data_IF_515611271607
#
_entry.id   IF_515611271607
#
_cell.length_a   1.000
_cell.length_b   1.000
_cell.length_c   1.000
_cell.angle_alpha   90.00
_cell.angle_beta   90.00
_cell.angle_gamma   90.00
#
_symmetry.space_group_name_H-M   'P 1'
#
loop_
_entity.id
_entity.type
_entity.pdbx_description
1 polymer ?
#
# COMPACT_ATOMS: atom_id res chain seq x y z
N UNK A 1 21.38 -50.87 40.36
CA UNK A 1 20.44 -50.20 39.78
C UNK A 1 20.99 -48.26 39.57
N UNK A 2 20.74 -48.16 38.70
CA UNK A 2 21.34 -47.15 38.10
C UNK A 2 20.14 -46.28 37.64
N UNK A 3 20.08 -45.17 37.95
CA UNK A 3 19.15 -44.03 37.57
C UNK A 3 19.53 -43.05 36.69
N UNK A 4 19.71 -43.42 35.19
CA UNK A 4 19.98 -41.89 34.28
C UNK A 4 18.79 -41.30 34.62
N UNK A 5 19.47 -39.98 35.06
CA UNK A 5 18.64 -38.33 34.68
C UNK A 5 19.62 -37.84 33.18
N UNK A 6 17.84 -37.51 32.71
CA UNK A 6 17.63 -37.51 31.32
C UNK A 6 17.77 -35.47 31.48
N UNK A 7 18.93 -34.94 31.20
CA UNK A 7 18.75 -33.62 30.78
C UNK A 7 17.96 -32.88 29.90
N UNK A 8 16.74 -32.96 30.42
CA UNK A 8 15.73 -31.33 29.36
C UNK A 8 16.84 -30.56 29.10
N UNK A 9 17.20 -30.72 28.17
CA UNK A 9 17.73 -29.34 27.34
C UNK A 9 16.42 -28.84 26.62
N UNK A 10 16.06 -27.77 27.54
CA UNK A 10 15.14 -26.70 26.30
C UNK A 10 16.62 -26.15 25.94
N UNK A 11 16.05 -26.48 24.67
CA UNK A 11 16.50 -25.85 23.56
C UNK A 11 15.58 -24.02 23.61
N UNK A 12 16.60 -23.21 24.02
CA UNK A 12 16.04 -21.70 24.22
C UNK A 12 15.28 -21.76 22.03
N UNK A 13 14.33 -21.31 21.78
CA UNK A 13 13.85 -21.30 20.93
C UNK A 13 14.18 -19.76 20.29
N UNK A 14 14.75 -20.02 19.58
CA UNK A 14 15.21 -18.78 18.82
C UNK A 14 14.37 -17.66 18.29
N UNK A 15 14.61 -16.24 19.17
CA UNK A 15 13.54 -15.50 18.96
C UNK A 15 12.62 -15.19 17.42
N UNK A 16 11.88 -15.49 16.75
CA UNK A 16 11.13 -15.59 15.68
C UNK A 16 11.53 -13.50 15.46
N UNK A 17 12.49 -13.81 14.47
CA UNK A 17 12.80 -11.81 14.04
C UNK A 17 11.90 -10.83 13.32
N UNK A 18 10.15 -11.96 13.16
CA UNK A 18 9.14 -11.18 12.42
C UNK A 18 8.18 -10.92 13.80
N UNK A 19 8.57 -11.53 15.72
CA UNK A 19 8.34 -11.04 16.33
C UNK A 19 8.85 -9.84 17.33
N UNK A 20 10.10 -9.91 17.10
CA UNK A 20 10.75 -8.40 16.70
C UNK A 20 10.41 -7.01 16.42
N UNK A 21 10.63 -7.07 15.12
CA UNK A 21 9.56 -6.65 13.79
C UNK A 21 7.96 -5.60 14.64
N UNK A 22 7.36 -6.68 15.35
CA UNK A 22 6.03 -7.00 15.19
C UNK A 22 5.83 -6.06 16.53
N UNK A 23 6.67 -6.29 17.77
CA UNK A 23 6.97 -5.67 18.91
C UNK A 23 7.20 -4.27 18.81
N UNK A 24 7.97 -3.98 18.05
CA UNK A 24 8.53 -2.31 16.98
C UNK A 24 7.21 -1.76 16.74
N UNK A 25 6.54 -2.48 15.73
CA UNK A 25 5.26 -2.17 15.40
C UNK A 25 4.26 -1.90 16.22
N UNK A 26 4.25 -2.39 17.41
CA UNK A 26 2.97 -2.23 18.43
C UNK A 26 3.88 -1.17 19.21
N UNK A 27 4.68 -0.31 19.60
CA UNK A 27 5.68 0.49 20.14
C UNK A 27 5.23 1.79 19.40
N UNK A 28 5.32 1.40 18.13
CA UNK A 28 5.18 2.72 17.07
C UNK A 28 3.52 2.95 17.15
N UNK A 29 3.06 2.13 16.87
CA UNK A 29 1.04 2.57 17.18
C UNK A 29 0.73 2.90 18.30
N UNK A 30 1.04 2.70 19.48
CA UNK A 30 0.85 3.10 20.90
C UNK A 30 1.62 4.43 20.83
N UNK A 31 2.55 4.49 20.54
CA UNK A 31 3.24 6.65 20.63
C UNK A 31 2.51 6.94 19.61
N UNK A 32 2.04 6.76 18.34
CA UNK A 32 1.13 7.37 17.38
C UNK A 32 -0.22 7.80 17.86
N UNK A 33 -0.65 6.54 18.70
CA UNK A 33 -2.16 6.76 19.48
C UNK A 33 -2.24 7.83 20.48
N UNK A 34 -0.96 8.14 21.16
CA UNK A 34 -0.66 8.70 22.54
C UNK A 34 -0.14 10.00 22.49
N UNK A 35 0.16 10.44 21.11
CA UNK A 35 0.79 11.60 20.72
C UNK A 35 1.96 11.84 20.79
N UNK A 36 3.03 10.77 21.39
CA UNK A 36 4.34 11.08 21.87
C UNK A 36 5.20 10.66 20.42
N UNK A 37 4.89 12.16 19.69
CA UNK A 37 5.82 12.38 18.64
C UNK A 37 7.55 11.84 18.65
N UNK A 38 7.87 12.12 19.45
CA UNK A 38 9.65 12.08 19.86
C UNK A 38 9.88 10.75 19.84
N UNK A 39 8.74 9.83 20.79
CA UNK A 39 8.67 7.85 20.58
C UNK A 39 8.73 7.58 19.54
N UNK A 40 7.51 8.33 18.69
CA UNK A 40 7.08 7.66 17.74
C UNK A 40 8.55 7.74 16.33
N UNK A 41 9.02 8.45 16.22
CA UNK A 41 9.75 9.16 15.38
C UNK A 41 11.19 8.55 15.37
N UNK A 42 11.81 8.28 16.51
CA UNK A 42 12.90 6.97 16.90
C UNK A 42 12.34 5.87 16.37
N UNK A 43 11.90 5.77 16.25
CA UNK A 43 10.95 4.50 15.45
C UNK A 43 10.79 3.90 13.97
N UNK A 44 10.62 5.02 13.46
CA UNK A 44 11.02 5.48 12.29
C UNK A 44 12.39 5.54 11.35
N UNK A 45 12.51 4.79 10.10
CA UNK A 45 13.47 5.62 9.10
C UNK A 45 13.64 7.34 9.00
N UNK A 46 14.85 7.42 8.84
CA UNK A 46 15.12 8.82 8.70
C UNK A 46 14.35 9.76 7.89
N UNK A 47 14.19 8.94 6.39
CA UNK A 47 13.60 9.48 5.58
C UNK A 47 11.97 9.25 6.01
N UNK A 48 11.59 8.49 6.37
CA UNK A 48 9.96 8.52 6.92
C UNK A 48 9.99 9.13 8.29
N UNK A 49 10.45 9.68 8.90
CA UNK A 49 10.40 10.63 10.33
C UNK A 49 10.87 12.18 9.40
N UNK A 50 11.59 12.95 8.94
CA UNK A 50 11.55 13.85 8.02
C UNK A 50 10.54 14.31 7.22
N UNK A 51 9.47 13.27 6.48
CA UNK A 51 8.44 13.38 6.00
C UNK A 51 7.11 13.12 7.15
N UNK A 52 6.98 12.50 7.83
CA UNK A 52 6.10 13.02 8.89
C UNK A 52 6.42 14.21 9.35
N UNK A 53 7.49 14.81 9.71
CA UNK A 53 7.75 16.42 10.07
C UNK A 53 7.34 17.44 9.03
N UNK A 54 7.71 16.65 7.96
CA UNK A 54 7.12 17.82 6.97
C UNK A 54 5.61 18.04 7.12
N UNK A 55 4.60 16.99 6.90
CA UNK A 55 3.01 16.97 6.39
C UNK A 55 3.06 17.25 7.65
N UNK A 56 3.68 16.93 9.21
CA UNK A 56 2.76 18.40 10.49
C UNK A 56 3.06 19.14 10.53
N UNK A 57 4.15 19.83 9.93
CA UNK A 57 4.50 21.26 9.28
C UNK A 57 3.66 21.90 8.35
N UNK A 58 3.42 21.52 7.58
CA UNK A 58 2.68 22.47 6.85
C UNK A 58 1.17 21.48 6.46
N UNK A 59 0.65 20.55 6.76
CA UNK A 59 -0.76 20.10 6.90
C UNK A 59 -1.27 20.32 8.00
N UNK A 60 -0.59 20.66 9.13
CA UNK A 60 -0.69 20.85 10.39
C UNK A 60 -1.28 21.82 10.63
N UNK A 61 -2.38 22.34 9.82
CA UNK A 61 -3.34 23.80 10.55
C UNK A 61 -3.52 23.06 12.26
N UNK A 62 -4.10 24.07 12.85
CA UNK A 62 -4.52 24.18 14.31
C UNK A 62 -5.91 22.68 14.08
N UNK A 63 -5.59 21.10 13.88
CA UNK A 63 -6.62 20.27 13.85
C UNK A 63 -7.18 20.51 15.27
N UNK A 64 -7.93 21.88 15.38
CA UNK A 64 -9.19 21.39 16.63
C UNK A 64 -10.08 20.52 16.07
N UNK A 65 -9.52 19.32 16.39
CA UNK A 65 -10.09 17.96 17.16
C UNK A 65 -10.39 18.20 18.36
N UNK A 66 -11.24 18.40 18.60
CA UNK A 66 -11.51 18.86 19.95
C UNK A 66 -11.11 17.64 21.08
N UNK A 67 -11.29 18.37 22.34
CA UNK A 67 -10.39 17.75 23.41
C UNK A 67 -10.81 15.97 23.38
N UNK A 68 -9.56 16.25 22.85
CA UNK A 68 -9.97 13.88 22.56
C UNK A 68 -10.05 13.06 23.45
N UNK A 69 -11.27 12.17 23.46
CA UNK A 69 -10.92 11.09 23.95
C UNK A 69 -10.11 10.00 23.86
N UNK A 70 -9.11 10.55 24.74
CA UNK A 70 -7.96 9.37 24.72
C UNK A 70 -8.54 8.10 24.43
N UNK A 71 -8.14 7.37 23.03
CA UNK A 71 -8.64 6.02 22.48
C UNK A 71 -7.98 5.22 23.83
N UNK A 72 -9.22 4.76 24.52
CA UNK A 72 -9.37 3.54 25.74
C UNK A 72 -9.33 2.15 25.17
N UNK A 73 -8.59 1.23 25.18
CA UNK A 73 -8.67 0.04 25.74
C UNK A 73 -7.91 -0.27 23.89
N UNK A 74 -7.17 0.39 23.83
CA UNK A 74 -6.46 0.08 22.40
C UNK A 74 -5.79 -1.22 22.75
N UNK A 75 -6.18 -2.17 20.86
CA UNK A 75 -5.65 -3.37 21.49
C UNK A 75 -4.81 -3.44 20.20
N UNK A 76 -3.68 -4.36 19.79
CA UNK A 76 -3.32 -4.59 18.63
C UNK A 76 -3.35 -5.72 18.16
N UNK A 77 -3.22 -6.67 17.14
CA UNK A 77 -3.31 -8.03 16.73
C UNK A 77 -2.91 -8.18 15.11
N UNK A 78 -1.92 -8.98 15.02
CA UNK A 78 -0.78 -8.96 14.38
C UNK A 78 -2.04 -10.40 12.38
N UNK A 79 -2.01 -10.36 12.03
CA UNK A 79 -2.52 -11.44 10.88
C UNK A 79 -1.80 -12.27 10.64
N UNK A 80 -1.26 -13.21 11.40
CA UNK A 80 -0.30 -14.26 11.08
C UNK A 80 -0.05 -14.83 9.66
N UNK A 81 -1.64 -14.75 8.87
CA UNK A 81 -0.96 -15.38 7.51
C UNK A 81 -0.91 -14.10 6.70
N UNK A 82 -0.70 -13.09 6.64
CA UNK A 82 -0.40 -11.87 6.00
C UNK A 82 0.91 -10.89 5.98
N UNK A 83 1.41 -11.48 7.64
CA UNK A 83 2.36 -11.28 8.09
C UNK A 83 3.89 -11.64 7.32
N UNK A 84 5.30 -11.13 6.60
CA UNK A 84 6.01 -12.13 6.28
C UNK A 84 7.50 -11.15 6.05
N UNK A 85 8.68 -11.93 5.55
CA UNK A 85 9.01 -11.26 4.92
C UNK A 85 8.89 -10.74 3.45
N UNK A 86 9.47 -9.56 3.36
CA UNK A 86 9.33 -9.44 1.67
C UNK A 86 11.05 -8.80 0.82
N UNK A 87 11.04 -9.40 -0.14
CA UNK A 87 12.44 -8.71 -0.77
C UNK A 87 13.14 -7.90 -1.12
N UNK A 88 11.74 -6.33 -0.97
CA UNK A 88 12.46 -5.25 -1.53
C UNK A 88 11.40 -3.83 -0.75
N UNK A 89 12.11 -3.06 -0.68
CA UNK A 89 11.28 -1.83 -0.06
C UNK A 89 12.52 -0.54 -1.00
N UNK A 90 11.77 0.14 -1.56
CA UNK A 90 12.90 1.08 -2.08
C UNK A 90 12.40 2.63 -1.37
N UNK A 91 13.94 2.62 -0.02
CA UNK A 91 13.66 3.64 0.37
C UNK A 91 15.50 3.52 0.37
N UNK A 92 15.93 5.08 0.54
CA UNK A 92 17.26 5.64 0.44
C UNK A 92 18.16 5.27 1.73
N UNK A 93 17.78 4.83 2.90
CA UNK A 93 18.45 3.63 3.65
C UNK A 93 19.14 2.50 3.09
N UNK A 94 20.19 2.39 3.56
CA UNK A 94 20.45 0.56 3.99
C UNK A 94 19.86 -0.24 4.96
N UNK A 95 19.28 -1.37 3.84
CA UNK A 95 18.93 -2.27 5.39
C UNK A 95 19.36 -3.51 4.83
N UNK A 96 19.00 -4.49 6.12
CA UNK A 96 19.25 -5.91 5.75
C UNK A 96 18.33 -6.71 5.95
N UNK A 97 17.01 -6.69 6.39
CA UNK A 97 15.61 -7.44 5.81
C UNK A 97 14.91 -6.33 5.76
N UNK A 98 13.61 -6.80 5.24
CA UNK A 98 12.28 -5.97 4.75
C UNK A 98 11.03 -7.12 5.75
N UNK A 99 10.18 -6.34 6.11
CA UNK A 99 8.91 -7.28 6.47
C UNK A 99 7.51 -6.37 6.53
N UNK A 100 6.89 -6.52 5.87
CA UNK A 100 5.72 -6.46 5.80
C UNK A 100 4.48 -7.15 7.36
N UNK A 101 4.02 -6.07 7.73
CA UNK A 101 2.70 -6.06 8.91
C UNK A 101 1.83 -5.86 8.60
N UNK A 102 0.51 -7.00 8.87
CA UNK A 102 -0.82 -6.50 8.69
C UNK A 102 -1.36 -6.49 10.41
N UNK A 103 -2.19 -5.39 10.63
CA UNK A 103 -2.54 -4.82 11.95
C UNK A 103 -3.72 -4.64 12.09
N UNK A 104 -4.48 -5.28 13.00
CA UNK A 104 -5.72 -4.89 13.19
C UNK A 104 -5.60 -4.09 14.55
N UNK A 105 -6.14 -3.15 14.53
CA UNK A 105 -6.19 -1.61 15.75
C UNK A 105 -7.77 -1.91 16.39
N UNK A 106 -8.05 -2.11 17.54
CA UNK A 106 -9.30 -2.19 18.09
C UNK A 106 -8.90 -1.32 19.48
N UNK A 107 -9.82 -0.56 19.53
CA UNK A 107 -10.73 0.50 20.36
C UNK A 107 -12.15 0.96 21.36
N UNK A 108 -11.91 0.68 22.18
CA UNK A 108 -13.60 0.65 22.69
C UNK A 108 -13.93 2.55 23.00
N UNK A 109 -15.32 2.56 21.92
CA UNK A 109 -15.75 3.46 21.88
C UNK A 109 -17.23 3.92 22.44
N UNK A 110 -18.10 5.23 22.84
CA UNK A 110 -19.15 5.21 23.64
C UNK A 110 -20.50 4.22 22.51
N UNK A 111 -19.85 4.26 21.24
CA UNK A 111 -20.89 3.35 20.22
C UNK A 111 -20.48 1.93 20.26
N UNK A 112 -19.59 1.34 21.35
CA UNK A 112 -19.03 0.11 21.09
C UNK A 112 -17.24 -0.54 20.56
N UNK A 113 -16.95 -1.26 20.25
CA UNK A 113 -15.67 -1.88 20.12
C UNK A 113 -15.75 -1.37 18.21
N UNK A 114 -15.09 -0.53 17.81
CA UNK A 114 -14.33 0.54 16.74
C UNK A 114 -12.71 -0.07 16.38
N UNK A 115 -12.72 -0.56 14.79
CA UNK A 115 -11.46 -1.82 14.34
C UNK A 115 -10.81 -0.81 13.25
N UNK A 116 -9.85 -0.86 13.30
CA UNK A 116 -9.37 -0.38 11.89
C UNK A 116 -7.99 -1.20 11.37
N UNK A 117 -7.76 -1.62 9.85
CA UNK A 117 -6.47 -1.90 9.29
C UNK A 117 -5.61 -1.17 8.94
N UNK A 118 -4.05 -1.73 9.28
CA UNK A 118 -3.22 -0.71 8.86
C UNK A 118 -2.12 -2.11 8.38
N UNK A 119 -1.25 -1.45 6.89
CA UNK A 119 -0.41 -2.03 6.34
C UNK A 119 1.12 -1.47 7.03
N UNK A 120 1.47 -2.05 7.73
CA UNK A 120 3.27 -1.39 8.35
C UNK A 120 4.27 -2.07 7.18
N UNK A 121 4.96 -1.36 6.44
CA UNK A 121 6.52 -1.60 6.31
C UNK A 121 7.32 -0.99 7.15
N UNK A 122 8.23 -2.63 7.73
CA UNK A 122 9.45 -2.31 8.84
C UNK A 122 10.78 -2.47 8.05
N UNK A 123 11.84 -2.23 8.28
CA UNK A 123 13.20 -2.66 7.65
C UNK A 123 14.16 -2.47 8.92
N UNK A 124 15.20 -3.74 9.22
CA UNK A 124 16.07 -3.78 9.75
C UNK A 124 17.43 -3.47 9.19
N UNK A 125 17.63 -1.83 10.07
CA UNK A 125 18.90 -1.01 9.42
C UNK A 125 20.25 -1.64 10.26
N UNK A 126 21.47 -1.29 9.84
CA UNK A 126 22.47 -1.23 9.51
C UNK A 126 23.08 -1.58 11.32
N UNK A 127 22.17 -1.06 12.01
CA UNK A 127 22.61 -1.55 13.89
C UNK A 127 21.63 -2.41 14.73
N UNK A 128 20.66 -3.09 13.19
CA UNK A 128 19.74 -4.26 13.19
C UNK A 128 18.87 -3.75 14.50
N UNK A 129 18.64 -2.47 14.42
CA UNK A 129 17.23 -2.20 14.98
C UNK A 129 16.18 -2.24 13.81
N UNK A 130 15.04 -2.40 14.38
CA UNK A 130 13.84 -2.72 13.35
C UNK A 130 13.35 -0.94 13.44
N UNK A 131 13.03 -0.82 12.29
CA UNK A 131 12.61 0.74 12.04
C UNK A 131 10.91 0.68 11.24
N UNK A 132 10.18 1.49 11.39
CA UNK A 132 9.06 1.77 10.49
C UNK A 132 9.59 2.39 9.15
N UNK A 133 9.40 2.00 7.97
CA UNK A 133 9.82 2.81 6.95
C UNK A 133 8.39 3.33 5.83
N UNK A 134 7.22 2.72 6.26
CA UNK A 134 6.00 3.30 6.20
C UNK A 134 4.80 2.97 6.76
N UNK A 135 3.66 3.57 6.58
CA UNK A 135 2.38 3.16 7.55
C UNK A 135 1.03 3.69 7.01
N UNK A 136 0.14 3.01 6.57
CA UNK A 136 -0.98 2.88 5.87
C UNK A 136 -1.93 2.13 5.12
N UNK A 137 -2.08 1.85 3.78
CA UNK A 137 -2.63 1.15 3.25
C UNK A 137 -1.41 0.24 1.86
N UNK A 138 -1.31 -0.95 1.73
CA UNK A 138 -1.13 -2.03 0.81
C UNK A 138 -0.57 -1.03 -0.46
N UNK A 139 -1.95 -0.48 -1.14
CA UNK A 139 -2.50 0.00 -2.37
C UNK A 139 -1.37 1.43 -2.58
N UNK A 140 -1.52 2.19 -1.25
CA UNK A 140 -0.54 3.40 -1.40
C UNK A 140 0.71 3.37 -1.31
N UNK A 141 1.49 2.08 -0.81
CA UNK A 141 2.89 1.87 -0.45
C UNK A 141 3.56 1.50 -2.19
N UNK A 142 2.38 0.58 -3.29
CA UNK A 142 2.63 0.64 -4.63
C UNK A 142 2.52 1.62 -5.27
N UNK A 143 1.67 2.66 -5.03
CA UNK A 143 1.31 4.14 -5.12
C UNK A 143 2.48 4.96 -5.14
N UNK A 144 2.93 4.71 -4.05
CA UNK A 144 4.43 5.63 -3.99
C UNK A 144 5.52 5.23 -4.07
N UNK A 145 5.82 3.93 -4.98
CA UNK A 145 6.94 3.12 -5.28
C UNK A 145 7.81 2.93 -4.10
N UNK A 146 7.49 2.95 -2.81
CA UNK A 146 7.61 2.07 -2.11
C UNK A 146 8.44 0.82 -1.76
N UNK A 147 7.32 -0.12 -2.04
CA UNK A 147 7.41 -1.20 -2.69
C UNK A 147 7.21 -1.86 -4.30
N UNK A 148 8.21 -2.73 -4.64
CA UNK A 148 8.42 -3.14 -6.38
C UNK A 148 8.07 -4.60 -5.94
N UNK A 149 7.34 -5.45 -6.21
CA UNK A 149 7.26 -6.95 -7.20
C UNK A 149 7.14 -6.90 -8.46
N UNK A 150 7.66 -8.34 -8.69
CA UNK A 150 6.82 -9.26 -9.94
C UNK A 150 5.74 -8.39 -10.49
N UNK A 151 4.77 -8.76 -9.50
CA UNK A 151 3.11 -8.38 -9.66
C UNK A 151 3.07 -6.37 -10.01
N UNK A 152 3.94 -5.60 -9.23
CA UNK A 152 3.58 -4.35 -9.30
C UNK A 152 4.50 -3.77 -10.76
N UNK A 153 5.77 -4.74 -11.17
CA UNK A 153 6.48 -4.33 -12.35
C UNK A 153 5.55 -4.90 -13.50
N UNK A 154 4.63 -6.11 -13.37
CA UNK A 154 3.72 -6.63 -14.36
C UNK A 154 2.50 -5.70 -14.58
N UNK A 155 1.91 -5.09 -13.40
CA UNK A 155 0.65 -4.05 -13.54
C UNK A 155 0.90 -2.75 -13.94
N UNK A 156 2.65 -2.36 -14.05
CA UNK A 156 2.39 -1.24 -15.06
C UNK A 156 2.65 -1.13 -16.66
N UNK A 157 3.32 -2.75 -16.82
CA UNK A 157 3.30 -3.05 -18.41
C UNK A 157 1.87 -3.31 -18.98
N UNK A 158 1.26 -4.04 -17.88
CA UNK A 158 -0.61 -3.88 -18.45
C UNK A 158 -1.12 -2.57 -18.87
N UNK A 159 -1.33 -1.68 -17.37
CA UNK A 159 -1.47 -0.05 -17.66
C UNK A 159 -0.89 0.24 -18.92
N UNK A 160 0.41 -0.01 -19.04
CA UNK A 160 0.88 1.55 -20.56
C UNK A 160 0.08 -0.23 -21.99
N UNK A 161 0.10 -1.29 -22.13
CA UNK A 161 -0.47 -1.65 -22.82
C UNK A 161 -2.16 -1.47 -22.81
N UNK A 162 -2.88 -1.20 -21.86
CA UNK A 162 -4.08 -0.24 -22.15
C UNK A 162 -4.06 0.74 -22.41
N UNK A 163 -3.07 1.67 -22.20
CA UNK A 163 -3.11 3.19 -23.03
C UNK A 163 -2.92 3.23 -24.54
N UNK A 164 -2.06 2.25 -24.58
CA UNK A 164 -1.06 2.40 -26.16
C UNK A 164 -2.75 1.61 -26.49
N UNK A 165 -3.28 0.64 -25.85
CA UNK A 165 -4.60 -0.04 -26.79
C UNK A 165 -5.70 1.45 -27.25
N UNK A 166 -5.66 2.30 -26.20
CA UNK A 166 -6.46 3.56 -25.55
C UNK A 166 -5.91 4.68 -27.02
N UNK A 167 -4.95 4.65 -26.85
CA UNK A 167 -4.23 5.69 -27.99
C UNK A 167 -4.72 5.37 -28.92
N UNK A 168 -4.32 4.00 -29.71
CA UNK A 168 -4.75 3.56 -31.25
C UNK A 168 -6.74 3.76 -31.09
N UNK A 169 -7.17 3.27 -30.41
CA UNK A 169 -8.82 3.42 -30.32
C UNK A 169 -9.36 4.79 -30.37
N UNK A 170 -8.17 5.88 -29.93
CA UNK A 170 -8.81 7.18 -29.80
C UNK A 170 -8.53 7.98 -31.29
N UNK A 171 -7.15 7.76 -31.73
CA UNK A 171 -6.82 7.52 -33.22
C UNK A 171 -7.87 7.21 -34.31
N UNK A 172 -8.23 5.72 -34.22
CA UNK A 172 -9.37 5.28 -35.13
C UNK A 172 -10.57 6.02 -35.08
N UNK A 173 -11.48 6.20 -33.66
CA UNK A 173 -12.72 6.59 -34.31
C UNK A 173 -12.96 8.36 -33.92
N UNK A 174 -11.71 9.12 -33.91
CA UNK A 174 -11.06 10.40 -34.13
C UNK A 174 -11.04 10.40 -36.03
N UNK A 175 -11.29 9.47 -36.88
CA UNK A 175 -11.14 9.63 -38.22
C UNK A 175 -12.73 9.83 -38.33
N UNK A 176 -13.70 9.13 -37.78
CA UNK A 176 -14.73 9.65 -37.93
C UNK A 176 -15.67 11.02 -37.36
N UNK A 177 -15.83 11.73 -38.11
CA UNK A 177 -16.73 12.94 -37.78
C UNK A 177 -17.53 12.84 -37.15
N UNK A 178 -18.82 11.81 -37.41
CA UNK A 178 -19.40 11.48 -36.42
C UNK A 178 -20.03 11.20 -35.26
N UNK A 179 -18.54 10.53 -34.53
CA UNK A 179 -18.11 10.02 -33.77
C UNK A 179 -17.47 11.39 -32.40
N UNK A 180 -18.13 11.01 -31.22
CA UNK A 180 -17.87 12.25 -30.16
C UNK A 180 -17.68 11.47 -29.25
N UNK A 181 -16.93 11.58 -28.13
CA UNK A 181 -16.01 11.47 -26.92
C UNK A 181 -17.38 11.92 -25.98
N UNK A 182 -18.29 11.27 -25.44
CA UNK A 182 -19.39 12.11 -24.71
C UNK A 182 -19.15 12.10 -23.42
N UNK A 183 -18.05 11.05 -22.83
CA UNK A 183 -17.79 11.40 -21.13
C UNK A 183 -16.57 11.64 -21.16
N UNK A 184 -16.07 12.16 -19.81
CA UNK A 184 -14.01 11.56 -19.16
C UNK A 184 -13.98 11.27 -19.17
N UNK A 185 -14.52 9.56 -18.57
CA UNK A 185 -14.08 8.60 -18.41
C UNK A 185 -14.86 7.37 -18.78
N UNK A 186 -14.32 6.65 -18.99
CA UNK A 186 -14.81 5.23 -19.37
C UNK A 186 -14.32 3.72 -19.02
N UNK A 187 -15.09 3.36 -18.22
CA UNK A 187 -14.82 2.09 -17.37
C UNK A 187 -15.05 0.89 -18.51
N UNK A 188 -14.23 -0.04 -18.24
CA UNK A 188 -13.94 -1.25 -18.88
C UNK A 188 -14.96 -2.53 -18.89
N UNK A 189 -15.41 -2.43 -17.94
CA UNK A 189 -17.53 -3.21 -17.80
C UNK A 189 -18.01 -2.13 -18.34
N UNK A 190 -18.31 -1.22 -18.91
CA UNK A 190 -19.23 -0.74 -19.99
C UNK A 190 -19.44 -1.25 -20.96
N UNK A 191 -20.54 -1.20 -21.33
CA UNK A 191 -20.93 -1.79 -23.18
C UNK A 191 -20.57 -0.47 -23.80
N UNK A 192 -19.57 0.29 -24.51
CA UNK A 192 -19.36 1.22 -24.90
C UNK A 192 -18.39 1.03 -26.07
N UNK A 193 -18.77 1.74 -27.08
CA UNK A 193 -18.03 1.40 -28.55
C UNK A 193 -16.45 1.77 -28.97
N UNK A 194 -16.52 2.48 -27.40
CA UNK A 194 -14.49 2.81 -27.69
C UNK A 194 -14.01 2.14 -26.02
N UNK A 195 -14.74 1.34 -25.53
CA UNK A 195 -14.36 0.20 -24.51
C UNK A 195 -14.13 -1.10 -25.42
N UNK A 196 -15.26 -1.54 -26.66
CA UNK A 196 -14.83 -2.83 -27.51
C UNK A 196 -13.76 -2.13 -28.28
N UNK A 197 -13.54 -1.16 -28.57
CA UNK A 197 -12.46 -0.82 -30.05
C UNK A 197 -10.92 -1.06 -28.61
N UNK A 198 -10.68 -0.56 -27.45
CA UNK A 198 -9.58 -0.89 -26.75
C UNK A 198 -9.36 -2.38 -26.89
N UNK A 199 -10.78 -3.03 -25.94
CA UNK A 199 -10.74 -4.35 -25.89
C UNK A 199 -10.36 -4.96 -27.18
N UNK A 200 -10.71 -4.90 -28.26
CA UNK A 200 -9.95 -5.83 -29.98
C UNK A 200 -8.47 -5.51 -30.14
N UNK A 201 -8.26 -4.96 -29.58
CA UNK A 201 -6.13 -4.28 -29.46
C UNK A 201 -5.63 -4.63 -28.37
N UNK A 202 -6.08 -5.06 -27.06
CA UNK A 202 -5.55 -6.37 -25.62
C UNK A 202 -4.93 -7.22 -26.03
N UNK A 203 -4.06 -7.76 -25.85
CA UNK A 203 -3.73 -9.02 -25.39
C UNK A 203 -4.70 -9.90 -24.39
N UNK A 204 -5.06 -11.18 -24.85
CA UNK A 204 -6.33 -12.05 -24.61
C UNK A 204 -6.56 -11.69 -22.99
N UNK A 205 -5.40 -12.06 -22.32
CA UNK A 205 -5.02 -11.88 -20.89
C UNK A 205 -5.47 -10.51 -20.08
N UNK A 206 -5.57 -9.70 -21.35
CA UNK A 206 -5.63 -8.23 -20.38
C UNK A 206 -7.32 -7.84 -20.27
N UNK A 207 -8.45 -8.50 -21.23
CA UNK A 207 -9.53 -8.13 -22.31
C UNK A 207 -10.63 -7.93 -21.20
N UNK A 208 -9.96 -8.89 -19.99
CA UNK A 208 -10.73 -9.00 -18.68
C UNK A 208 -10.53 -8.36 -17.27
N UNK A 209 -9.23 -7.68 -17.68
CA UNK A 209 -8.73 -6.87 -16.52
C UNK A 209 -9.88 -5.42 -16.59
N UNK A 210 -9.87 -4.88 -15.38
CA UNK A 210 -10.48 -4.03 -14.45
C UNK A 210 -9.71 -2.36 -14.97
N UNK A 211 -9.96 -1.40 -15.87
CA UNK A 211 -9.56 -0.45 -16.40
C UNK A 211 -10.33 0.94 -16.72
N UNK A 212 -9.90 1.67 -16.42
CA UNK A 212 -10.98 3.35 -16.58
C UNK A 212 -9.62 4.07 -17.25
N UNK A 213 -10.19 4.96 -18.52
CA UNK A 213 -9.72 5.74 -19.22
C UNK A 213 -9.99 6.76 -19.52
N UNK A 214 -9.34 7.84 -19.23
CA UNK A 214 -9.90 9.23 -18.44
C UNK A 214 -9.59 9.79 -20.28
N UNK A 215 -10.56 10.83 -21.19
CA UNK A 215 -10.27 11.43 -22.14
C UNK A 215 -10.40 13.35 -21.44
N UNK A 216 -9.62 13.95 -22.40
CA UNK A 216 -9.68 15.22 -22.30
C UNK A 216 -9.54 15.88 -23.47
N UNK A 217 -10.89 17.11 -23.63
CA UNK A 217 -11.04 17.60 -25.13
C UNK A 217 -10.83 16.47 -26.45
N UNK A 218 -11.41 15.49 -26.24
CA UNK A 218 -11.28 14.49 -27.16
C UNK A 218 -9.79 13.48 -27.48
N UNK A 219 -9.29 13.57 -26.52
CA UNK A 219 -7.66 13.07 -26.68
C UNK A 219 -7.53 12.38 -25.18
N UNK A 220 -6.89 11.19 -25.28
CA UNK A 220 -6.26 10.30 -23.83
C UNK A 220 -5.32 11.18 -23.06
N UNK A 221 -6.23 11.36 -22.30
CA UNK A 221 -5.37 11.65 -20.84
C UNK A 221 -4.41 10.58 -19.96
N UNK A 222 -5.15 10.07 -19.64
CA UNK A 222 -4.20 8.39 -18.64
C UNK A 222 -5.35 7.50 -18.58
N UNK A 223 -4.78 6.55 -18.38
CA UNK A 223 -5.33 4.91 -17.46
C UNK A 223 -5.26 4.82 -16.31
N UNK A 224 -6.02 4.41 -15.27
CA UNK A 224 -6.00 3.56 -14.58
C UNK A 224 -6.00 1.59 -14.75
N UNK A 225 -5.58 1.61 -14.11
CA UNK A 225 -5.41 -0.31 -14.69
C UNK A 225 -5.42 -0.99 -12.77
N UNK A 226 -6.08 -1.98 -13.01
CA UNK A 226 -6.03 -3.67 -12.15
C UNK A 226 -6.29 -4.40 -12.73
N UNK A 227 -6.22 -5.45 -11.98
CA UNK A 227 -6.50 -6.83 -12.07
C UNK A 227 -7.73 -7.09 -12.24
N UNK A 228 -8.55 -6.72 -10.90
CA UNK A 228 -9.79 -6.55 -10.81
C UNK A 228 -10.78 -5.06 -10.21
N UNK A 229 -11.83 -5.20 -9.87
CA UNK A 229 -12.17 -3.68 -9.15
C UNK A 229 -12.18 -4.10 -8.00
N UNK A 230 -11.23 -3.08 -7.14
CA UNK A 230 -11.05 -2.96 -6.08
C UNK A 230 -9.81 -3.75 -5.48
N UNK A 231 -8.98 -4.44 -6.78
CA UNK A 231 -7.93 -4.59 -6.49
C UNK A 231 -6.86 -4.00 -5.41
N UNK A 232 -5.73 -4.04 -4.34
CA UNK A 232 -4.92 -3.78 -3.89
C UNK A 232 -3.81 -3.04 -4.96
N UNK A 233 -3.33 -3.49 -6.37
CA UNK A 233 -2.27 -3.28 -6.93
C UNK A 233 -3.24 -2.38 -8.32
N UNK A 234 -3.28 -1.01 -8.26
CA UNK A 234 -3.79 -0.02 -8.70
C UNK A 234 -2.87 0.96 -9.48
N UNK A 235 -2.67 0.92 -10.97
CA UNK A 235 -1.33 1.97 -11.17
C UNK A 235 -2.28 2.50 -12.57
N UNK A 236 -1.54 4.07 -11.94
CA UNK A 236 -1.88 4.84 -13.09
C UNK A 236 -1.11 5.32 -14.62
N UNK A 237 -1.12 5.11 -15.73
CA UNK A 237 -0.26 5.23 -17.14
C UNK A 237 -0.85 6.40 -17.99
N UNK A 238 0.12 7.35 -18.25
CA UNK A 238 1.70 7.73 -17.69
C UNK A 238 1.42 8.07 -16.09
N UNK A 239 2.46 8.08 -15.57
CA UNK A 239 2.07 8.66 -14.28
C UNK A 239 2.06 10.09 -14.25
N UNK A 240 1.12 10.94 -13.48
CA UNK A 240 1.03 12.34 -13.18
C UNK A 240 2.12 12.81 -12.58
N UNK A 241 2.74 13.76 -12.81
CA UNK A 241 3.40 14.61 -11.99
C UNK A 241 3.19 15.66 -11.09
#
# INVERSE_FOLDING_TARGET
TAVTEGADTESEEAADPLEEAKDVAAMYLKAANAEFDQSMVKLMTDDYAADYEYMKKNMGGDNEYGDDEQLSGVRYSFDKDKCGFIDKVNISEEYSKAAELYVTVAYDSSEGEVTSSQYILMVLDEDNDWKVCFAGSKAQAYADGIITDENSEKAEANAQAVYEAADKAVKELSKDKDYKFEYMNYISTETDTFIEKIKEQLPDELKDSYFTVFIDDGKLDYVVWSQEAGAEITVTYPEKK
#
